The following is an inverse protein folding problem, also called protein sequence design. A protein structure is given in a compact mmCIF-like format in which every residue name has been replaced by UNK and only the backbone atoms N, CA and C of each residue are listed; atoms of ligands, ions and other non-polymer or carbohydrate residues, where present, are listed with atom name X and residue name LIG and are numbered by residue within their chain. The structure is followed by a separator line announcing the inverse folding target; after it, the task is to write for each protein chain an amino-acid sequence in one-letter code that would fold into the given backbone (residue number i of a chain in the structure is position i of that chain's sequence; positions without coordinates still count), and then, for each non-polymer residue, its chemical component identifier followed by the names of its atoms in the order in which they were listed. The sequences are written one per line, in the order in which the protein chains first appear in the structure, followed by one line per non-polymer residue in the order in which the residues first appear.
data_IF_337318103723
#
_entry.id   IF_337318103723
#
_cell.length_a   1.000
_cell.length_b   1.000
_cell.length_c   1.000
_cell.angle_alpha   90.00
_cell.angle_beta   90.00
_cell.angle_gamma   90.00
#
_symmetry.space_group_name_H-M   'P 1'
#
loop_
_entity.id
_entity.type
_entity.pdbx_description
1 polymer ?
#
# COMPACT_ATOMS: atom_id res chain seq x y z
N UNK A 1 -47.97 -21.64 48.96
CA UNK A 1 -47.60 -22.74 50.20
C UNK A 1 -48.39 -23.66 49.99
N UNK A 2 -47.46 -24.83 50.06
CA UNK A 2 -47.57 -26.23 49.90
C UNK A 2 -46.46 -26.59 48.75
N UNK A 3 -46.00 -27.74 49.27
CA UNK A 3 -45.75 -28.67 50.39
C UNK A 3 -44.57 -29.68 49.95
N UNK A 4 -44.08 -30.57 51.13
CA UNK A 4 -42.81 -31.37 50.52
C UNK A 4 -41.98 -31.35 51.41
N UNK A 5 -41.78 -32.21 52.98
CA UNK A 5 -40.85 -32.44 53.39
C UNK A 5 -40.46 -34.06 53.11
N UNK A 6 -39.22 -34.49 53.32
CA UNK A 6 -38.88 -35.99 53.92
C UNK A 6 -37.88 -36.60 52.45
N UNK A 7 -37.04 -37.23 52.73
CA UNK A 7 -36.28 -37.86 53.93
C UNK A 7 -35.17 -38.41 53.51
N UNK A 8 -33.78 -38.70 54.73
CA UNK A 8 -33.01 -38.71 54.92
C UNK A 8 -32.74 -40.06 55.16
N UNK A 9 -31.50 -40.66 53.74
CA UNK A 9 -31.18 -41.91 54.24
C UNK A 9 -30.23 -42.49 53.45
N UNK A 10 -29.41 -43.17 54.52
CA UNK A 10 -27.44 -43.32 54.05
C UNK A 10 -27.11 -44.51 53.52
N UNK A 11 -26.22 -44.69 52.62
CA UNK A 11 -25.63 -45.59 52.06
C UNK A 11 -24.54 -45.36 51.80
N UNK A 12 -23.10 -45.97 52.75
CA UNK A 12 -21.28 -46.41 52.49
C UNK A 12 -21.63 -46.82 51.36
N UNK A 13 -20.86 -46.42 50.52
CA UNK A 13 -19.79 -47.74 49.40
C UNK A 13 -18.76 -47.18 49.35
N UNK A 14 -17.91 -47.82 49.93
CA UNK A 14 -16.35 -47.78 50.41
C UNK A 14 -16.31 -48.90 49.34
N UNK A 15 -15.97 -48.20 47.82
CA UNK A 15 -15.32 -48.65 46.90
C UNK A 15 -13.56 -48.24 46.52
N UNK A 16 -12.60 -48.75 47.30
CA UNK A 16 -11.13 -48.52 47.08
C UNK A 16 -10.89 -49.35 45.85
N UNK A 17 -10.45 -48.17 44.95
CA UNK A 17 -9.80 -49.01 43.56
C UNK A 17 -8.99 -47.99 43.27
N UNK A 18 -7.72 -47.92 44.32
CA UNK A 18 -6.50 -47.38 43.87
C UNK A 18 -5.91 -48.06 42.71
N UNK A 19 -6.20 -47.83 41.49
CA UNK A 19 -5.00 -47.84 40.86
C UNK A 19 -4.74 -46.46 39.94
N UNK A 20 -3.18 -46.41 39.98
CA UNK A 20 -2.48 -45.32 39.82
C UNK A 20 -2.72 -44.30 38.23
N UNK A 21 -2.60 -43.07 38.51
CA UNK A 21 -2.09 -42.38 37.55
C UNK A 21 -1.80 -41.26 38.65
N UNK A 22 -0.44 -40.95 38.58
CA UNK A 22 0.30 -39.92 38.79
C UNK A 22 0.37 -38.48 37.88
N UNK A 23 -0.74 -38.25 37.18
CA UNK A 23 -0.75 -37.06 36.45
C UNK A 23 -0.52 -35.82 37.22
N UNK A 24 1.16 -35.70 37.72
CA UNK A 24 1.82 -34.40 37.21
C UNK A 24 1.01 -33.16 36.70
N UNK A 25 1.10 -32.35 38.27
CA UNK A 25 0.46 -30.96 37.74
C UNK A 25 -0.28 -30.59 36.19
N UNK A 26 -1.29 -30.90 36.15
CA UNK A 26 -2.01 -29.97 35.23
C UNK A 26 -1.97 -28.58 35.50
N UNK A 27 -0.84 -28.30 35.48
CA UNK A 27 -0.69 -26.37 35.54
C UNK A 27 -1.57 -25.93 34.42
N UNK A 28 -2.68 -25.86 34.88
CA UNK A 28 -3.31 -24.44 34.43
C UNK A 28 -2.27 -23.54 34.14
N UNK A 29 -1.85 -23.37 32.94
CA UNK A 29 -1.36 -22.77 32.01
C UNK A 29 -2.32 -21.10 31.80
N UNK A 30 -2.95 -20.64 32.66
CA UNK A 30 -3.05 -19.07 32.08
C UNK A 30 -1.77 -19.22 31.25
N UNK A 31 -1.89 -19.10 30.13
CA UNK A 31 -1.02 -18.35 28.99
C UNK A 31 -1.86 -16.81 28.75
N UNK A 32 -0.79 -16.31 30.06
CA UNK A 32 -0.96 -14.39 29.95
C UNK A 32 -1.57 -14.17 28.50
N UNK A 33 -2.31 -12.81 28.31
CA UNK A 33 -2.71 -12.43 26.99
C UNK A 33 -1.67 -11.85 26.37
N UNK A 34 -1.13 -12.32 25.62
CA UNK A 34 -0.26 -12.22 24.81
C UNK A 34 -0.45 -10.52 24.62
N UNK A 35 0.48 -9.50 25.14
CA UNK A 35 0.65 -8.23 24.99
C UNK A 35 0.88 -7.91 23.42
N UNK A 36 -0.06 -6.38 23.11
CA UNK A 36 0.77 -5.91 21.79
C UNK A 36 1.69 -6.34 21.58
N UNK A 37 1.94 -7.10 20.40
CA UNK A 37 3.60 -7.08 19.80
C UNK A 37 3.99 -6.34 18.91
N UNK A 38 5.32 -5.23 18.80
CA UNK A 38 5.56 -3.94 18.33
C UNK A 38 6.58 -4.75 17.43
N UNK A 39 6.64 -4.32 16.55
CA UNK A 39 7.77 -4.68 15.90
C UNK A 39 8.44 -3.23 14.85
N UNK A 40 9.81 -3.19 15.02
CA UNK A 40 10.71 -1.81 14.60
C UNK A 40 10.89 -2.19 13.10
N UNK A 41 11.01 -1.20 12.27
CA UNK A 41 11.49 -1.50 10.79
C UNK A 41 12.25 -0.81 10.50
N UNK A 42 12.79 -0.87 9.17
CA UNK A 42 14.35 -0.13 9.06
C UNK A 42 13.50 0.92 7.73
N UNK A 43 14.04 2.21 7.97
CA UNK A 43 13.43 2.92 6.43
C UNK A 43 13.88 2.13 4.89
N UNK A 44 14.86 1.26 4.95
CA UNK A 44 15.16 0.26 3.78
C UNK A 44 14.32 -0.45 3.63
N UNK A 45 13.78 -1.27 4.97
CA UNK A 45 12.33 -1.84 4.35
C UNK A 45 11.67 -1.70 3.97
N UNK A 46 10.90 -0.37 4.78
CA UNK A 46 9.34 0.53 3.86
C UNK A 46 9.67 0.79 3.13
N UNK A 47 10.83 1.24 2.59
CA UNK A 47 11.13 1.93 1.03
C UNK A 47 10.96 0.74 0.18
N UNK A 48 11.26 -0.72 0.41
CA UNK A 48 11.95 -1.82 -0.26
C UNK A 48 9.85 -2.11 -0.68
N UNK A 49 9.04 -2.47 0.45
CA UNK A 49 8.00 -2.62 0.30
C UNK A 49 7.19 -1.62 -0.05
N UNK A 50 7.35 -0.38 -0.30
CA UNK A 50 6.37 0.49 -1.18
C UNK A 50 7.01 0.31 -2.79
N UNK A 51 7.81 0.16 -3.02
CA UNK A 51 8.82 -0.20 -4.37
C UNK A 51 8.12 -1.39 -4.98
N UNK A 52 8.11 -2.38 -4.16
CA UNK A 52 7.07 -3.50 -4.30
C UNK A 52 5.27 -3.73 -5.20
N UNK A 53 4.73 -2.59 -3.85
CA UNK A 53 3.64 -2.28 -4.41
C UNK A 53 3.35 -1.52 -5.32
N UNK A 54 4.14 -0.35 -5.34
CA UNK A 54 3.84 0.28 -7.15
C UNK A 54 4.61 -0.60 -8.15
N UNK A 55 5.48 -1.50 -8.17
CA UNK A 55 5.81 -2.20 -9.35
C UNK A 55 4.69 -3.40 -9.88
N UNK A 56 4.13 -3.64 -8.61
CA UNK A 56 3.24 -4.76 -8.78
C UNK A 56 1.65 -4.07 -9.73
N UNK A 57 1.61 -2.54 -9.19
CA UNK A 57 0.58 -1.72 -9.54
C UNK A 57 0.81 -1.82 -11.01
N UNK A 58 2.03 -1.31 -10.80
CA UNK A 58 2.47 -0.76 -12.87
C UNK A 58 2.21 -1.55 -13.59
N UNK A 59 2.56 -3.24 -13.07
CA UNK A 59 2.74 -4.29 -14.01
C UNK A 59 1.48 -4.65 -14.26
N UNK A 60 0.09 -4.45 -13.29
CA UNK A 60 -0.74 -5.38 -13.78
C UNK A 60 -1.64 -4.59 -13.98
N UNK A 61 -1.58 -3.17 -14.03
CA UNK A 61 -2.35 -2.04 -14.95
C UNK A 61 -1.74 -0.99 -16.29
N UNK A 62 -0.56 -2.21 -16.16
CA UNK A 62 0.41 -0.86 -17.73
C UNK A 62 0.64 0.01 -17.16
N UNK A 63 0.86 1.02 -16.11
CA UNK A 63 0.76 2.63 -15.75
C UNK A 63 2.16 2.72 -16.32
N UNK A 64 2.40 3.91 -15.83
CA UNK A 64 3.37 4.98 -15.38
C UNK A 64 3.53 4.77 -13.48
N UNK A 65 4.72 5.25 -13.10
CA UNK A 65 5.00 5.36 -12.02
C UNK A 65 4.12 6.44 -11.27
N UNK A 66 4.06 7.34 -11.86
CA UNK A 66 3.08 8.37 -11.05
C UNK A 66 1.44 8.35 -11.05
N UNK A 67 1.38 7.65 -11.71
CA UNK A 67 -0.41 7.04 -12.00
C UNK A 67 -0.58 5.95 -10.98
N UNK A 68 0.11 5.07 -11.26
CA UNK A 68 -0.07 4.09 -10.12
C UNK A 68 0.25 4.81 -8.41
N UNK A 69 1.41 5.54 -8.30
CA UNK A 69 1.38 6.48 -7.40
C UNK A 69 0.23 7.06 -6.51
N UNK A 70 -0.05 7.98 -7.51
CA UNK A 70 -1.91 8.36 -7.56
C UNK A 70 -2.63 7.35 -6.75
N UNK A 71 -3.34 6.08 -7.82
CA UNK A 71 -4.16 5.18 -7.27
C UNK A 71 -3.20 4.57 -5.56
N UNK A 72 -2.22 4.27 -5.31
CA UNK A 72 -2.00 3.99 -4.37
C UNK A 72 -2.17 4.99 -3.12
N UNK A 73 -2.10 6.07 -3.25
CA UNK A 73 -2.23 7.74 -2.46
C UNK A 73 -4.03 7.67 -1.83
N UNK A 74 -5.11 7.00 -3.17
CA UNK A 74 -6.13 7.31 -3.15
C UNK A 74 -6.65 6.17 -2.23
N UNK A 75 -6.15 5.35 -2.68
CA UNK A 75 -6.51 3.63 -1.71
C UNK A 75 -6.10 3.71 -0.25
N UNK A 76 -5.11 4.96 0.06
CA UNK A 76 -4.30 4.98 0.85
C UNK A 76 -3.53 3.21 1.07
N UNK A 77 -2.87 3.10 0.53
CA UNK A 77 -1.86 2.14 0.41
C UNK A 77 -2.22 0.69 0.34
N UNK A 78 -3.87 0.50 0.29
CA UNK A 78 -4.46 -0.43 0.46
C UNK A 78 -4.44 -1.29 -1.06
N UNK A 79 -3.63 -1.81 -1.07
CA UNK A 79 -3.64 -2.69 -2.92
C UNK A 79 -4.53 -3.76 -2.59
N UNK A 80 -4.91 -4.90 -2.07
CA UNK A 80 -6.09 -5.92 -2.00
C UNK A 80 -7.99 -4.73 -2.09
N UNK A 81 -7.86 -3.73 -1.77
CA UNK A 81 -8.61 -3.23 -1.72
C UNK A 81 -8.91 -2.50 -3.35
N UNK A 82 -7.74 -2.11 -3.57
CA UNK A 82 -7.55 -1.67 -5.13
C UNK A 82 -7.96 -2.75 -6.25
N UNK A 83 -7.07 -3.57 -5.92
CA UNK A 83 -7.52 -4.79 -6.69
C UNK A 83 -8.50 -5.86 -6.59
N UNK A 84 -9.61 -5.35 -5.64
CA UNK A 84 -11.50 -5.53 -5.70
C UNK A 84 -11.85 -4.77 -6.24
N UNK A 85 -11.30 -3.62 -6.41
CA UNK A 85 -12.18 -2.66 -7.25
C UNK A 85 -12.00 -2.17 -8.54
N UNK A 86 -10.65 -2.95 -8.79
CA UNK A 86 -10.06 -2.73 -10.41
C UNK A 86 -10.75 -4.66 -10.60
N UNK A 87 -11.07 -6.00 -10.11
CA UNK A 87 -12.08 -6.83 -10.54
C UNK A 87 -13.15 -6.58 -11.18
N UNK A 88 -14.04 -5.96 -9.77
CA UNK A 88 -15.79 -5.71 -9.89
C UNK A 88 -16.15 -4.64 -10.80
N UNK A 89 -15.04 -3.74 -10.77
CA UNK A 89 -15.96 -2.64 -11.62
C UNK A 89 -15.22 -1.91 -13.12
N UNK A 90 -13.81 -2.44 -13.02
CA UNK A 90 -12.51 -2.44 -14.10
C UNK A 90 -12.06 -1.15 -13.78
N UNK A 91 -11.01 -1.05 -15.40
CA UNK A 91 -9.91 -0.19 -15.23
C UNK A 91 -10.08 0.96 -15.14
N UNK A 92 -11.21 1.44 -15.92
CA UNK A 92 -12.19 2.91 -16.29
C UNK A 92 -12.48 3.68 -14.97
N UNK A 93 -13.28 2.87 -14.64
CA UNK A 93 -14.07 3.49 -13.46
C UNK A 93 -12.87 3.47 -12.15
N UNK A 94 -11.94 2.70 -11.74
CA UNK A 94 -10.86 2.87 -10.90
C UNK A 94 -9.83 4.13 -11.59
N UNK A 95 -9.61 4.50 -12.51
CA UNK A 95 -9.31 5.90 -13.33
C UNK A 95 -9.77 7.05 -13.07
N UNK A 96 -11.19 6.97 -13.06
CA UNK A 96 -11.91 7.99 -13.08
C UNK A 96 -12.03 8.86 -11.61
N UNK A 97 -11.84 7.29 -10.63
CA UNK A 97 -12.41 7.70 -9.30
C UNK A 97 -10.99 8.39 -8.54
N UNK A 98 -10.35 8.00 -9.16
CA UNK A 98 -8.76 8.80 -8.68
C UNK A 98 -8.08 10.04 -9.70
N UNK A 99 -8.85 10.72 -10.70
CA UNK A 99 -8.86 11.87 -11.38
C UNK A 99 -7.35 11.76 -12.15
N UNK A 100 -7.08 9.61 -12.03
CA UNK A 100 -6.32 9.68 -13.30
C UNK A 100 -6.93 9.71 -14.39
N UNK A 101 -6.05 10.53 -15.42
CA UNK A 101 -5.94 10.49 -16.75
C UNK A 101 -4.98 9.64 -17.66
N UNK A 102 -5.03 8.33 -18.38
CA UNK A 102 -3.74 7.44 -18.99
C UNK A 102 -3.86 8.18 -20.46
N UNK A 103 -3.30 9.36 -20.93
CA UNK A 103 -3.28 8.98 -22.39
C UNK A 103 -2.45 7.85 -23.00
N UNK A 104 -2.75 7.38 -24.26
CA UNK A 104 -2.26 6.53 -24.85
C UNK A 104 -1.63 7.08 -25.76
N UNK A 105 -0.22 7.90 -25.45
CA UNK A 105 1.02 8.26 -26.19
C UNK A 105 1.53 6.98 -27.21
N UNK A 106 0.87 6.66 -28.08
CA UNK A 106 1.59 5.97 -29.58
C UNK A 106 3.07 7.09 -29.38
N UNK A 107 3.86 6.19 -29.29
CA UNK A 107 5.25 6.68 -29.04
C UNK A 107 5.60 6.97 -30.58
N UNK A 108 5.22 8.17 -30.98
CA UNK A 108 6.56 8.95 -32.41
C UNK A 108 7.56 9.65 -31.12
N UNK A 109 8.53 8.24 -31.35
CA UNK A 109 9.80 8.57 -30.96
C UNK A 109 10.06 9.80 -32.30
N UNK A 110 10.69 10.57 -31.84
CA UNK A 110 11.31 11.92 -32.84
C UNK A 110 12.97 11.40 -32.92
N UNK A 111 12.94 11.28 -34.67
CA UNK A 111 14.35 10.77 -34.90
C UNK A 111 15.54 11.93 -33.92
N UNK A 112 16.47 11.23 -33.83
CA UNK A 112 17.53 11.60 -32.88
C UNK A 112 18.12 12.37 -33.60
N UNK A 113 18.79 14.06 -33.23
CA UNK A 113 19.01 14.91 -33.77
C UNK A 113 17.57 16.08 -34.58
N UNK A 114 16.49 15.80 -33.86
CA UNK A 114 15.54 16.92 -34.44
C UNK A 114 15.66 17.81 -33.32
N UNK A 115 15.25 19.05 -33.66
CA UNK A 115 15.16 20.09 -32.48
C UNK A 115 13.78 20.39 -32.20
N UNK A 116 13.29 20.58 -31.36
CA UNK A 116 12.30 20.61 -30.74
C UNK A 116 11.99 22.28 -29.97
N UNK A 117 10.81 23.07 -30.69
CA UNK A 117 10.77 24.56 -30.31
C UNK A 117 9.83 24.44 -28.21
N UNK A 118 10.81 24.50 -27.58
CA UNK A 118 10.36 24.87 -26.34
C UNK A 118 8.87 25.99 -26.06
N UNK A 119 7.79 25.34 -25.52
CA UNK A 119 6.46 25.82 -25.33
C UNK A 119 6.53 27.32 -24.01
N UNK A 120 7.90 27.27 -23.45
CA UNK A 120 7.87 28.61 -22.69
C UNK A 120 9.09 29.40 -23.48
N UNK A 121 9.93 29.48 -23.32
CA UNK A 121 10.83 29.86 -24.26
C UNK A 121 10.69 30.72 -25.66
N UNK A 122 10.45 29.95 -26.44
CA UNK A 122 10.26 30.15 -27.98
C UNK A 122 11.38 29.60 -28.41
N UNK A 123 12.29 29.08 -28.10
CA UNK A 123 13.40 28.86 -28.73
C UNK A 123 13.05 27.36 -29.16
N UNK A 124 14.39 27.13 -30.35
CA UNK A 124 14.26 25.60 -30.80
C UNK A 124 15.86 25.18 -29.85
N UNK A 125 15.29 23.73 -29.39
CA UNK A 125 16.66 22.94 -28.35
C UNK A 125 16.55 21.69 -28.86
N UNK A 126 17.97 21.38 -28.63
CA UNK A 126 18.34 20.47 -29.38
C UNK A 126 17.28 18.84 -28.17
N UNK A 127 16.90 18.18 -28.96
CA UNK A 127 15.61 16.91 -28.51
C UNK A 127 16.12 16.23 -26.95
N UNK A 128 17.79 16.09 -27.17
CA UNK A 128 18.25 16.25 -25.60
C UNK A 128 18.37 17.08 -24.23
N UNK A 129 18.17 18.43 -24.55
CA UNK A 129 18.00 19.28 -24.00
C UNK A 129 16.59 19.57 -23.51
N UNK A 130 15.44 19.06 -23.68
CA UNK A 130 14.10 19.35 -23.61
C UNK A 130 13.40 18.04 -22.82
N UNK A 131 12.62 18.46 -22.09
CA UNK A 131 11.45 17.08 -21.62
C UNK A 131 10.57 17.17 -22.16
N UNK A 132 9.43 16.32 -22.92
CA UNK A 132 7.98 16.14 -23.03
C UNK A 132 7.53 15.98 -21.61
N UNK A 133 6.69 16.31 -21.59
CA UNK A 133 5.52 16.17 -20.29
C UNK A 133 4.41 15.08 -21.24
N UNK A 134 3.77 14.45 -20.19
CA UNK A 134 3.01 13.82 -20.85
C UNK A 134 1.46 14.28 -21.23
N UNK A 135 1.34 15.86 -21.79
CA UNK A 135 -0.01 16.00 -22.20
C UNK A 135 0.97 16.42 -23.37
N UNK A 136 1.84 16.22 -23.71
CA UNK A 136 2.63 16.60 -25.26
C UNK A 136 3.40 17.87 -25.35
N UNK A 137 2.97 18.88 -24.03
CA UNK A 137 3.98 19.58 -24.01
C UNK A 137 5.55 19.51 -23.94
N UNK A 138 6.58 20.46 -24.74
CA UNK A 138 7.95 20.58 -24.45
C UNK A 138 8.64 21.36 -23.84
N UNK A 139 9.55 21.29 -22.82
CA UNK A 139 10.22 22.86 -22.38
C UNK A 139 11.59 22.23 -22.16
N UNK A 140 12.13 23.27 -22.37
CA UNK A 140 13.44 23.31 -21.75
C UNK A 140 14.83 23.19 -20.86
N UNK A 141 15.08 22.15 -20.19
CA UNK A 141 15.49 21.89 -18.85
C UNK A 141 16.14 22.87 -18.20
N UNK A 142 16.69 23.74 -19.09
CA UNK A 142 17.01 25.03 -18.13
C UNK A 142 15.54 26.04 -17.43
N UNK A 143 14.56 25.67 -17.72
CA UNK A 143 13.75 26.33 -17.16
C UNK A 143 12.67 25.48 -16.59
N UNK A 144 12.56 23.90 -16.40
CA UNK A 144 12.28 23.29 -15.75
C UNK A 144 12.54 22.45 -14.41
N UNK A 145 14.02 23.41 -14.13
CA UNK A 145 14.53 22.97 -12.85
C UNK A 145 14.19 23.99 -11.71
N UNK A 146 14.24 25.10 -12.79
CA UNK A 146 13.55 26.41 -11.48
C UNK A 146 12.29 26.61 -11.21
N UNK A 147 11.13 26.37 -12.04
CA UNK A 147 10.06 26.41 -12.17
C UNK A 147 9.25 24.97 -11.18
N UNK A 148 9.40 24.07 -11.83
CA UNK A 148 8.99 23.27 -11.37
C UNK A 148 9.01 22.04 -10.19
N UNK A 149 10.38 21.83 -9.92
CA UNK A 149 10.97 21.06 -8.59
C UNK A 149 11.29 22.31 -7.86
N UNK A 150 11.72 23.97 -7.94
CA UNK A 150 11.41 24.33 -6.60
C UNK A 150 10.26 24.84 -5.74
N UNK A 151 9.14 24.33 -5.86
CA UNK A 151 7.92 24.73 -5.24
C UNK A 151 8.38 23.41 -4.58
N UNK A 152 9.00 22.17 -4.39
CA UNK A 152 8.27 21.17 -3.63
C UNK A 152 9.72 20.97 -2.78
N UNK A 153 10.82 21.23 -3.28
CA UNK A 153 11.78 21.30 -2.41
C UNK A 153 12.33 22.59 -1.09
N UNK A 154 11.01 23.68 -0.85
CA UNK A 154 11.99 24.63 0.15
C UNK A 154 10.60 24.04 1.73
N UNK A 155 10.82 22.66 1.95
CA UNK A 155 10.63 22.17 3.41
C UNK A 155 11.76 21.33 3.56
N UNK A 156 12.54 21.81 4.14
CA UNK A 156 14.07 21.81 5.15
C UNK A 156 14.32 22.51 6.14
N UNK A 157 14.37 22.84 7.43
CA UNK A 157 14.97 23.92 8.25
C UNK A 157 16.10 24.12 8.08
N UNK A 158 16.81 24.90 7.66
CA UNK A 158 18.24 25.58 8.07
C UNK A 158 18.36 25.55 9.62
N UNK A 159 19.59 24.48 9.89
CA UNK A 159 20.21 25.03 11.05
C UNK A 159 20.76 24.99 10.71
#
# INVERSE_FOLDING_TARGET
MEDGMSSDEDYYSDRDSLDGLENEDSEFHCTPPKGPTTKVITKESLLAAQREDLRRVMDLLSLREHHARTLLIYYRWDVERLFAVLVEKGKDFLFDQAGVTVVEHQGLESPLGSTIMCDICMDDVPSGEATREDCGHCFCNNYILLGTCGVSAQLSPRN
#
